data_IF_067174619034
#
_entry.id   IF_067174619034
#
_cell.length_a   1.000
_cell.length_b   1.000
_cell.length_c   1.000
_cell.angle_alpha   90.00
_cell.angle_beta   90.00
_cell.angle_gamma   90.00
#
_symmetry.space_group_name_H-M   'P 1'
#
loop_
_entity.id
_entity.type
_entity.pdbx_description
1 polymer ?
#
# COMPACT_ATOMS: atom_id res chain seq x y z
N UNK A 1 -6.55 -5.00 40.19
CA UNK A 1 -7.97 -4.24 39.07
C UNK A 1 -7.55 -3.71 37.83
N UNK A 2 -7.88 -4.87 37.00
CA UNK A 2 -7.68 -4.24 35.54
C UNK A 2 -8.37 -3.17 35.40
N UNK A 3 -7.64 -2.07 35.00
CA UNK A 3 -8.07 -0.78 33.84
C UNK A 3 -8.57 -1.50 32.94
N UNK A 4 -10.01 -1.30 32.65
CA UNK A 4 -10.42 -1.55 31.39
C UNK A 4 -10.03 -0.55 30.49
N UNK A 5 -8.29 -0.32 29.95
CA UNK A 5 -8.35 0.10 29.14
C UNK A 5 -8.99 1.03 27.82
N UNK A 6 -9.19 1.72 27.98
CA UNK A 6 -10.39 2.25 26.50
C UNK A 6 -9.63 2.52 25.54
N UNK A 7 -10.36 2.07 24.39
CA UNK A 7 -9.68 2.22 22.94
C UNK A 7 -9.53 3.76 22.79
N UNK A 8 -10.91 4.18 22.96
CA UNK A 8 -11.44 5.52 22.63
C UNK A 8 -10.24 6.92 22.78
N UNK A 9 -10.21 6.72 24.35
CA UNK A 9 -8.84 7.87 24.29
C UNK A 9 -8.06 8.12 23.20
N UNK A 10 -7.84 6.94 22.99
CA UNK A 10 -6.01 6.79 21.97
C UNK A 10 -6.41 7.00 21.04
N UNK A 11 -7.70 6.48 20.60
CA UNK A 11 -8.24 6.86 18.67
C UNK A 11 -8.49 8.23 18.85
N UNK A 12 -9.02 8.70 19.90
CA UNK A 12 -9.09 10.16 19.82
C UNK A 12 -7.95 10.99 19.94
N UNK A 13 -6.70 10.90 20.62
CA UNK A 13 -5.67 11.45 20.56
C UNK A 13 -4.47 11.04 19.56
N UNK A 14 -4.90 10.55 18.99
CA UNK A 14 -4.31 10.15 17.88
C UNK A 14 -4.83 10.45 16.50
N UNK A 15 -5.96 10.67 16.19
CA UNK A 15 -6.76 11.54 15.21
C UNK A 15 -6.11 12.96 15.70
N UNK A 16 -6.59 13.30 16.76
CA UNK A 16 -5.85 15.02 17.15
C UNK A 16 -4.47 14.94 16.49
N UNK A 17 -3.52 14.55 16.76
CA UNK A 17 -1.83 14.01 16.38
C UNK A 17 -1.88 14.62 14.97
N UNK A 18 -2.62 13.33 14.37
CA UNK A 18 -2.66 13.48 12.77
C UNK A 18 -3.04 14.96 11.68
N UNK A 19 -3.85 15.16 12.95
CA UNK A 19 -4.27 16.75 12.39
C UNK A 19 -3.54 17.67 13.20
N UNK A 20 -3.10 17.98 14.07
CA UNK A 20 -2.26 18.53 14.56
C UNK A 20 -0.58 18.48 14.28
N UNK A 21 -0.26 17.87 13.14
CA UNK A 21 0.95 17.51 12.50
C UNK A 21 2.14 16.59 13.62
N UNK A 22 1.30 16.59 14.67
CA UNK A 22 2.35 15.68 15.57
C UNK A 22 2.12 14.20 15.27
N UNK A 23 2.95 13.48 13.94
CA UNK A 23 2.80 12.30 13.56
C UNK A 23 2.73 10.83 14.34
N UNK A 24 3.95 11.15 14.97
CA UNK A 24 4.73 10.83 16.06
C UNK A 24 4.02 10.09 17.12
N UNK A 25 3.85 11.37 17.67
CA UNK A 25 2.83 10.80 18.73
C UNK A 25 0.91 10.38 18.75
N UNK A 26 0.71 10.49 17.11
CA UNK A 26 -0.40 9.73 16.44
C UNK A 26 0.02 8.12 16.35
N UNK A 27 1.24 8.34 16.15
CA UNK A 27 1.46 6.14 15.87
C UNK A 27 1.57 5.95 16.89
N UNK A 28 1.94 6.58 18.02
CA UNK A 28 2.12 5.83 19.91
C UNK A 28 0.37 6.03 20.31
N UNK A 29 -0.32 6.87 20.10
CA UNK A 29 -1.37 6.62 20.64
C UNK A 29 -2.36 5.29 19.75
N UNK A 30 -1.69 5.60 18.43
CA UNK A 30 -2.39 4.32 17.37
C UNK A 30 -1.93 3.09 17.98
N UNK A 31 -0.46 3.21 18.69
CA UNK A 31 0.08 1.82 19.04
C UNK A 31 -0.49 1.28 20.10
N UNK A 32 -0.97 2.16 21.33
CA UNK A 32 -1.21 1.81 22.45
C UNK A 32 -3.09 1.63 22.48
N UNK A 33 -3.62 1.97 21.08
CA UNK A 33 -4.98 1.80 20.48
C UNK A 33 -4.75 0.23 20.15
N UNK A 34 -3.96 -0.27 19.61
CA UNK A 34 -3.86 -1.83 18.52
C UNK A 34 -3.03 -2.43 20.31
N UNK A 35 -2.49 -2.34 20.75
CA UNK A 35 -2.21 -2.83 22.32
C UNK A 35 -3.30 -3.73 22.71
N UNK A 36 -4.31 -2.27 23.09
CA UNK A 36 -5.23 -2.32 23.59
C UNK A 36 -6.66 -3.59 23.18
N UNK A 37 -6.69 -3.36 21.55
CA UNK A 37 -7.62 -3.78 20.82
C UNK A 37 -7.20 -3.82 19.58
N UNK A 38 -6.51 -5.31 19.29
CA UNK A 38 -5.94 -5.72 18.02
C UNK A 38 -6.73 -5.52 16.65
N UNK A 39 -7.94 -5.64 16.89
CA UNK A 39 -9.01 -5.85 15.59
C UNK A 39 -9.84 -4.50 15.53
N UNK A 40 -9.15 -3.34 16.42
CA UNK A 40 -9.31 -2.20 16.02
C UNK A 40 -9.18 -1.35 14.58
N UNK A 41 -10.09 -1.53 13.21
CA UNK A 41 -9.91 -1.25 12.30
C UNK A 41 -9.33 0.57 12.04
N UNK A 42 -9.61 1.23 13.15
CA UNK A 42 -9.21 3.07 12.85
C UNK A 42 -8.32 3.17 13.70
N UNK A 43 -7.58 2.09 14.85
CA UNK A 43 -6.01 2.48 15.66
C UNK A 43 -5.44 2.21 14.04
N UNK A 44 -5.44 1.30 13.37
CA UNK A 44 -4.73 0.89 11.95
C UNK A 44 -4.68 1.85 10.65
N UNK A 45 -5.88 2.54 10.62
CA UNK A 45 -5.96 3.51 9.87
C UNK A 45 -5.30 4.65 10.55
N UNK A 46 -5.17 5.15 11.67
CA UNK A 46 -4.59 6.34 12.33
C UNK A 46 -3.16 6.24 12.11
N UNK A 47 -2.62 4.67 12.56
CA UNK A 47 -1.54 4.32 11.94
C UNK A 47 -0.79 4.01 11.19
N UNK A 48 -1.54 3.65 9.88
CA UNK A 48 -1.03 4.07 8.71
C UNK A 48 -1.27 5.26 8.30
N UNK A 49 -1.87 6.28 8.87
CA UNK A 49 -1.83 8.07 8.10
C UNK A 49 -0.56 8.38 9.21
N UNK A 50 -0.24 8.25 9.97
CA UNK A 50 0.41 8.65 11.06
C UNK A 50 2.13 8.62 10.01
N UNK A 51 2.20 6.87 9.95
CA UNK A 51 3.42 6.66 9.09
C UNK A 51 3.81 7.37 7.81
N UNK A 52 2.47 7.52 6.84
CA UNK A 52 2.12 8.01 5.67
C UNK A 52 2.70 9.64 5.45
N UNK A 53 2.18 9.96 6.26
CA UNK A 53 3.09 11.25 6.83
C UNK A 53 4.54 11.74 7.23
N UNK A 54 5.22 10.67 7.91
CA UNK A 54 6.43 10.39 8.23
C UNK A 54 7.09 10.13 7.53
N UNK A 55 6.53 9.74 6.16
CA UNK A 55 7.43 9.05 5.24
C UNK A 55 7.65 7.80 5.30
N UNK A 56 7.06 7.08 6.27
CA UNK A 56 8.04 5.60 6.66
C UNK A 56 6.52 4.73 5.61
N UNK A 57 7.22 4.48 4.17
CA UNK A 57 6.05 4.16 3.32
C UNK A 57 5.88 2.61 4.03
N UNK A 58 6.63 1.92 4.16
CA UNK A 58 6.71 0.23 4.63
C UNK A 58 6.26 0.15 5.54
N UNK A 59 6.14 1.21 6.49
CA UNK A 59 5.04 0.57 7.76
C UNK A 59 3.69 1.27 7.79
N UNK A 60 3.23 1.82 6.98
CA UNK A 60 2.49 2.46 6.37
C UNK A 60 1.98 1.51 5.93
N UNK A 61 2.76 0.67 4.75
CA UNK A 61 1.56 -0.01 3.72
C UNK A 61 0.89 -1.02 4.95
N UNK A 62 2.25 -1.84 5.79
CA UNK A 62 1.61 -2.92 6.60
C UNK A 62 0.37 -2.66 7.44
N UNK A 63 0.63 -1.60 8.69
CA UNK A 63 -1.04 -1.01 9.00
C UNK A 63 -1.97 -0.56 8.17
N UNK A 64 -1.90 -0.10 6.84
CA UNK A 64 -3.04 -0.04 5.89
C UNK A 64 -3.54 -1.60 5.34
N UNK A 65 -2.41 -2.19 5.28
CA UNK A 65 -2.78 -3.91 5.06
C UNK A 65 -3.64 -4.87 5.87
N UNK A 66 -3.20 -4.22 7.49
CA UNK A 66 -3.87 -4.77 8.22
C UNK A 66 -5.11 -4.11 8.89
N UNK A 67 -5.15 -2.65 8.59
CA UNK A 67 -6.55 -1.91 8.02
C UNK A 67 -7.90 -3.40 7.49
N UNK A 68 -7.17 -3.42 6.08
CA UNK A 68 -8.29 -4.48 5.28
C UNK A 68 -8.43 -5.60 5.44
N UNK A 69 -7.51 -6.05 6.19
CA UNK A 69 -7.95 -7.39 6.48
C UNK A 69 -9.02 -7.71 7.86
N UNK A 70 -9.03 -6.24 8.11
CA UNK A 70 -10.04 -6.21 9.89
C UNK A 70 -11.18 -5.96 8.82
N UNK A 71 -11.52 -4.93 8.41
CA UNK A 71 -12.34 -4.14 7.35
C UNK A 71 -12.37 -3.99 6.12
N UNK A 72 -12.91 -4.89 4.83
CA UNK A 72 -12.51 -4.81 3.81
C UNK A 72 -13.59 -3.57 2.96
N UNK A 73 -14.63 -3.79 4.08
CA UNK A 73 -15.99 -2.26 3.05
C UNK A 73 -15.71 -1.12 3.44
N UNK A 74 -14.59 -0.65 4.21
CA UNK A 74 -14.34 0.53 4.32
C UNK A 74 -12.90 0.88 3.19
N UNK A 75 -13.83 1.82 2.45
CA UNK A 75 -12.65 2.13 1.51
C UNK A 75 -11.55 3.58 1.97
N UNK A 76 -11.71 3.99 3.23
CA UNK A 76 -10.28 4.67 3.79
C UNK A 76 -9.31 3.75 4.12
N UNK A 77 -9.08 2.67 4.12
CA UNK A 77 -8.02 1.94 3.98
C UNK A 77 -7.40 1.42 2.99
N UNK A 78 -7.81 1.06 1.62
CA UNK A 78 -7.52 1.44 0.19
C UNK A 78 -7.53 2.70 -0.48
N UNK A 79 -7.80 4.05 0.33
CA UNK A 79 -7.65 5.19 -0.16
C UNK A 79 -5.84 5.69 0.32
N UNK A 80 -5.60 4.81 1.63
CA UNK A 80 -4.54 5.30 2.30
C UNK A 80 -3.22 4.22 1.25
N UNK A 81 -3.52 3.27 1.01
CA UNK A 81 -2.70 1.96 0.23
C UNK A 81 -2.69 2.52 -0.74
N UNK A 82 -3.33 2.88 -1.68
CA UNK A 82 -3.57 3.44 -2.92
C UNK A 82 -2.13 4.92 -3.01
N UNK A 83 -2.34 5.77 -2.35
CA UNK A 83 -1.12 6.96 -1.93
C UNK A 83 0.19 6.63 -1.50
N UNK A 84 -0.01 5.67 -0.95
CA UNK A 84 1.05 4.72 -0.34
C UNK A 84 2.07 4.16 -1.75
N UNK A 85 1.06 3.54 -2.10
CA UNK A 85 1.89 2.89 -3.09
C UNK A 85 2.12 3.47 -4.71
N UNK A 86 1.21 5.37 -4.69
CA UNK A 86 1.57 5.70 -5.74
C UNK A 86 3.04 6.74 -5.36
N UNK A 87 3.31 6.71 -4.08
CA UNK A 87 4.56 7.47 -3.43
C UNK A 87 5.97 6.34 -3.57
N UNK A 88 5.49 5.00 -3.60
CA UNK A 88 6.56 3.87 -3.57
C UNK A 88 6.42 3.78 -5.11
N UNK A 89 6.05 4.62 -5.70
CA UNK A 89 6.21 3.88 -7.31
C UNK A 89 5.34 2.19 -7.75
N UNK A 90 4.76 1.40 -6.63
CA UNK A 90 4.33 0.07 -6.65
C UNK A 90 2.86 0.03 -7.62
N UNK A 91 2.97 0.61 -9.16
CA UNK A 91 2.11 0.60 -9.92
C UNK A 91 1.25 -0.90 -9.82
N UNK A 92 1.71 -2.34 -9.64
CA UNK A 92 0.97 -3.00 -9.29
C UNK A 92 -0.13 -3.13 -8.22
N UNK A 93 0.79 -2.96 -7.08
CA UNK A 93 -0.36 -3.06 -5.74
C UNK A 93 -1.35 -1.60 -5.74
N UNK A 94 -1.10 -0.49 -6.21
CA UNK A 94 -1.70 0.47 -6.68
C UNK A 94 -3.05 0.28 -7.70
N UNK A 95 -2.56 -0.23 -8.32
CA UNK A 95 -3.74 -1.27 -9.19
C UNK A 95 -4.51 -2.13 -8.57
N UNK A 96 -4.45 -2.84 -7.98
CA UNK A 96 -5.49 -3.61 -6.91
C UNK A 96 -6.06 -2.83 -5.73
N UNK A 97 -5.22 -1.88 -5.21
CA UNK A 97 -6.05 -1.03 -4.13
C UNK A 97 -7.21 -0.22 -5.50
N UNK A 98 -7.26 -0.23 -6.10
CA UNK A 98 -8.20 0.87 -7.41
C UNK A 98 -9.19 -0.29 -6.87
N UNK A 99 -8.60 -1.53 -7.77
CA UNK A 99 -9.66 -2.41 -7.97
C UNK A 99 -10.54 -3.04 -6.84
N UNK A 100 -10.62 -3.04 -5.85
CA UNK A 100 -11.13 -3.16 -4.66
C UNK A 100 -11.68 -2.29 -4.08
N UNK A 101 -11.11 -0.59 -4.47
CA UNK A 101 -12.02 0.41 -4.04
C UNK A 101 -12.77 1.53 -4.72
N UNK A 102 -13.07 0.90 -6.07
CA UNK A 102 -13.76 1.26 -7.47
C UNK A 102 -15.30 0.71 -6.76
N UNK A 103 -15.41 -0.48 -6.51
CA UNK A 103 -16.64 -1.28 -6.25
C UNK A 103 -17.47 -0.83 -4.56
N UNK A 104 -16.25 -0.37 -3.63
CA UNK A 104 -17.06 -0.08 -2.31
C UNK A 104 -17.74 1.56 -2.57
N UNK A 105 -17.23 2.27 -3.65
CA UNK A 105 -17.33 3.20 -3.83
C UNK A 105 -18.97 4.13 -4.80
N UNK A 106 -19.35 2.38 -5.58
CA UNK A 106 -19.98 2.56 -6.63
C UNK A 106 -21.50 3.07 -5.76
N UNK A 107 -21.79 4.48 -6.28
CA UNK A 107 -23.28 4.56 -5.32
C UNK A 107 -23.09 5.74 -4.51
N UNK A 108 -21.44 6.40 -4.06
CA UNK A 108 -21.56 7.07 -2.84
C UNK A 108 -20.91 8.52 -3.39
N UNK A 109 -19.87 8.21 -4.62
CA UNK A 109 -19.27 9.48 -5.38
C UNK A 109 -18.65 9.05 -6.68
N UNK A 110 -19.55 9.08 -7.56
CA UNK A 110 -19.27 8.90 -8.98
C UNK A 110 -18.19 9.54 -9.75
N UNK A 111 -18.00 10.91 -9.26
CA UNK A 111 -16.98 11.76 -9.61
C UNK A 111 -15.38 10.98 -9.24
N UNK A 112 -15.47 10.63 -8.04
CA UNK A 112 -14.43 9.68 -7.46
C UNK A 112 -13.92 8.32 -8.34
N UNK A 113 -14.90 7.60 -8.32
CA UNK A 113 -14.80 6.59 -9.02
C UNK A 113 -14.38 6.63 -10.76
N UNK A 114 -14.96 8.05 -11.45
CA UNK A 114 -14.25 8.51 -12.17
C UNK A 114 -12.48 8.57 -12.29
N UNK A 115 -12.39 9.26 -11.47
CA UNK A 115 -11.03 9.84 -11.00
C UNK A 115 -10.02 8.62 -11.02
N UNK A 116 -10.63 7.84 -10.15
CA UNK A 116 -9.58 6.54 -9.70
C UNK A 116 -9.69 6.10 -11.16
N UNK A 117 -10.60 5.26 -11.75
CA UNK A 117 -11.04 4.89 -12.99
C UNK A 117 -9.31 5.61 -13.98
N UNK A 118 -9.62 7.04 -14.06
CA UNK A 118 -8.66 7.71 -15.04
C UNK A 118 -6.82 6.97 -14.73
N UNK A 119 -7.11 7.39 -13.46
CA UNK A 119 -5.66 7.13 -12.22
C UNK A 119 -5.14 5.61 -12.45
N UNK A 120 -6.54 4.53 -12.60
CA UNK A 120 -6.15 3.20 -13.33
C UNK A 120 -5.33 3.13 -14.24
N UNK A 121 -6.08 3.50 -15.55
CA UNK A 121 -5.43 3.94 -16.98
C UNK A 121 -4.58 4.44 -16.75
N UNK A 122 -3.89 5.49 -16.25
CA UNK A 122 -2.59 5.95 -16.06
C UNK A 122 -1.43 5.15 -15.61
N UNK A 123 -1.57 4.75 -14.57
CA UNK A 123 -0.95 3.24 -13.91
C UNK A 123 -0.26 2.01 -14.41
N UNK A 124 -1.53 1.75 -15.32
CA UNK A 124 -1.52 0.60 -16.13
C UNK A 124 -0.65 0.68 -17.69
N UNK A 125 -0.56 1.73 -18.45
CA UNK A 125 0.20 2.21 -19.17
C UNK A 125 1.66 2.45 -18.18
N UNK A 126 1.92 3.06 -17.02
CA UNK A 126 3.20 3.04 -16.46
C UNK A 126 4.18 1.71 -16.44
N UNK A 127 2.76 0.78 -15.76
CA UNK A 127 3.38 -0.47 -15.50
C UNK A 127 3.52 -1.53 -16.99
N UNK A 128 2.79 -1.20 -17.90
CA UNK A 128 3.22 -2.22 -19.15
C UNK A 128 4.65 -1.33 -19.65
N UNK A 129 5.20 -0.09 -19.39
CA UNK A 129 6.31 0.40 -20.12
C UNK A 129 7.18 0.07 -19.61
N UNK A 130 7.34 -0.57 -17.86
CA UNK A 130 7.93 -0.88 -17.14
C UNK A 130 8.37 -3.03 -17.85
N UNK A 131 7.27 -3.07 -17.69
CA UNK A 131 7.61 -4.77 -18.14
C UNK A 131 8.47 -4.98 -19.37
N UNK A 132 7.43 -3.56 -20.57
CA UNK A 132 8.38 -3.92 -22.03
C UNK A 132 10.03 -3.40 -21.60
N UNK A 133 10.06 -2.45 -20.91
CA UNK A 133 11.55 -2.51 -20.85
C UNK A 133 12.59 -3.54 -20.17
N UNK A 134 11.75 -3.89 -19.00
CA UNK A 134 12.19 -5.34 -18.39
C UNK A 134 12.47 -6.63 -19.17
N UNK A 135 11.18 -6.62 -20.17
CA UNK A 135 11.57 -7.68 -20.94
C UNK A 135 12.89 -7.77 -22.31
N UNK A 136 13.01 -6.41 -22.87
CA UNK A 136 13.90 -5.44 -23.86
C UNK A 136 15.17 -5.82 -23.15
N UNK A 137 15.25 -5.46 -21.50
CA UNK A 137 16.72 -6.25 -21.12
C UNK A 137 17.01 -7.34 -20.83
N UNK A 138 15.57 -8.15 -20.91
CA UNK A 138 16.06 -9.75 -20.33
C UNK A 138 16.67 -10.54 -21.45
N UNK A 139 15.79 -9.78 -22.78
CA UNK A 139 16.17 -10.32 -24.28
C UNK A 139 17.38 -10.07 -24.90
N UNK A 140 18.02 -9.06 -24.13
CA UNK A 140 19.90 -8.87 -24.63
C UNK A 140 20.89 -9.75 -23.59
N UNK A 141 20.46 -10.22 -22.98
CA UNK A 141 21.51 -10.81 -22.00
C UNK A 141 21.50 -12.21 -22.83
N UNK A 142 23.50 -12.14 -23.40
CA UNK A 142 24.24 -12.85 -23.91
C UNK A 142 23.50 -14.31 -23.59
N UNK A 143 22.84 -14.54 -24.66
CA UNK A 143 23.20 -16.17 -24.58
C UNK A 143 24.68 -16.72 -25.19
N UNK A 144 25.40 -17.01 -23.55
CA UNK A 144 26.69 -17.68 -23.84
C UNK A 144 25.98 -18.88 -24.62
N UNK A 145 26.53 -19.10 -25.57
CA UNK A 145 26.31 -20.08 -26.87
C UNK A 145 27.33 -20.72 -26.06
N UNK A 146 27.37 -22.17 -25.90
CA UNK A 146 27.93 -23.32 -25.18
C UNK A 146 28.98 -23.46 -26.40
N UNK A 147 30.08 -22.71 -26.27
CA UNK A 147 31.10 -22.89 -27.41
C UNK A 147 31.65 -24.69 -27.13
N UNK A 148 30.42 -25.47 -28.10
CA UNK A 148 31.27 -26.76 -27.63
C UNK A 148 32.82 -27.03 -28.40
N UNK A 149 34.04 -27.42 -27.71
CA UNK A 149 35.35 -27.47 -28.46
C UNK A 149 35.06 -28.43 -29.28
N UNK A 150 35.72 -28.31 -30.82
CA UNK A 150 35.30 -29.23 -32.17
C UNK A 150 36.72 -30.25 -31.86
N UNK A 151 36.37 -31.55 -31.25
CA UNK A 151 37.49 -31.98 -31.69
C UNK A 151 37.41 -32.57 -32.23
N UNK A 152 38.93 -32.68 -33.34
CA UNK A 152 39.33 -33.04 -34.33
C UNK A 152 39.66 -34.43 -34.14
N UNK A 153 39.93 -35.23 -34.84
CA UNK A 153 39.94 -36.86 -34.58
C UNK A 153 40.82 -37.39 -36.11
N UNK A 154 42.03 -37.05 -35.78
CA UNK A 154 43.07 -37.41 -37.34
C UNK A 154 43.11 -38.90 -36.85
N UNK A 155 42.93 -39.69 -37.54
CA UNK A 155 43.26 -41.10 -38.10
C UNK A 155 43.10 -41.47 -39.68
#
# INVERSE_FOLDING_TARGET
MSERKSVKPFLKAAREGVRDGNYESAVDNASTAVEIDANCYEAYLLKGKGYYKLGLLTEAIAAYTRATEIDRLQPSAYMGLLEVHKLAEDHAAGLAAIDNLIPLLQGANEAKCADLRRQRVRMLVKLERQRRSRRRSSSRAPTKAAHCPRVASFS
#
